data_IF_104966556236
#
_entry.id   IF_104966556236
#
_cell.length_a   1.000
_cell.length_b   1.000
_cell.length_c   1.000
_cell.angle_alpha   90.00
_cell.angle_beta   90.00
_cell.angle_gamma   90.00
#
_symmetry.space_group_name_H-M   'P 1'
#
loop_
_entity.id
_entity.type
_entity.pdbx_description
1 polymer ?
#
# COMPACT_ATOMS: atom_id res chain seq x y z
N UNK A 1 -7.11 1.68 33.28
CA UNK A 1 -7.12 2.47 32.26
C UNK A 1 -8.10 1.98 30.94
N UNK A 2 -9.69 2.80 30.98
CA UNK A 2 -10.00 2.47 29.82
C UNK A 2 -9.84 3.71 28.92
N UNK A 3 -10.67 3.15 27.98
CA UNK A 3 -10.36 3.82 26.70
C UNK A 3 -9.52 3.77 25.78
N UNK A 4 -9.67 3.23 24.68
CA UNK A 4 -9.22 3.20 23.35
C UNK A 4 -10.05 2.08 22.25
N UNK A 5 -11.37 2.33 22.29
CA UNK A 5 -12.21 1.87 20.86
C UNK A 5 -12.58 3.10 20.50
N UNK A 6 -11.83 3.31 19.77
CA UNK A 6 -12.12 4.57 18.66
C UNK A 6 -12.75 3.90 17.82
N UNK A 7 -14.12 3.63 17.58
CA UNK A 7 -14.84 3.15 16.73
C UNK A 7 -14.36 3.69 15.29
N UNK A 8 -13.71 2.71 14.31
CA UNK A 8 -14.27 3.00 12.40
C UNK A 8 -15.31 3.38 12.24
N UNK A 9 -15.71 4.44 11.96
CA UNK A 9 -17.04 4.77 11.51
C UNK A 9 -16.64 5.46 9.78
N UNK A 10 -17.16 4.24 9.35
CA UNK A 10 -17.07 4.72 7.94
C UNK A 10 -17.52 5.95 7.22
N UNK A 11 -16.77 6.99 6.78
CA UNK A 11 -17.00 7.86 5.76
C UNK A 11 -17.61 7.73 4.43
N UNK A 12 -18.74 8.21 4.44
CA UNK A 12 -19.26 8.33 2.83
C UNK A 12 -18.92 9.41 2.36
N UNK A 13 -18.02 9.42 1.12
CA UNK A 13 -17.60 10.20 0.36
C UNK A 13 -19.25 10.93 -0.61
N UNK A 14 -18.96 12.46 -0.39
CA UNK A 14 -20.09 13.10 -0.92
C UNK A 14 -19.89 12.45 -2.77
N UNK A 15 -21.41 12.14 -3.25
CA UNK A 15 -21.53 11.94 -4.59
C UNK A 15 -21.18 10.81 -4.86
N UNK A 16 -20.81 9.66 -4.54
CA UNK A 16 -20.01 8.62 -4.95
C UNK A 16 -20.96 7.28 -3.42
N UNK A 17 -21.97 6.74 -4.12
CA UNK A 17 -22.02 5.07 -2.70
C UNK A 17 -20.77 4.72 -2.30
N UNK A 18 -19.16 5.12 -1.96
CA UNK A 18 -18.05 4.09 -1.74
C UNK A 18 -18.15 4.76 -0.21
N UNK A 19 -18.03 3.78 0.26
CA UNK A 19 -18.08 3.66 2.31
C UNK A 19 -16.25 3.30 2.46
N UNK A 20 -15.21 4.53 2.93
CA UNK A 20 -14.15 4.57 3.31
C UNK A 20 -14.20 4.08 4.57
N UNK A 21 -12.93 2.97 4.88
CA UNK A 21 -13.08 2.51 6.73
C UNK A 21 -11.36 1.65 6.71
N UNK A 22 -10.97 1.39 7.94
CA UNK A 22 -10.18 0.95 7.93
C UNK A 22 -10.02 -0.42 8.05
N UNK A 23 -9.46 -1.79 7.39
CA UNK A 23 -9.01 -2.96 6.80
C UNK A 23 -9.28 -3.48 8.71
N UNK A 24 -10.20 -4.85 8.61
CA UNK A 24 -9.86 -5.50 9.60
C UNK A 24 -9.75 -6.91 9.19
N UNK A 25 -9.20 -8.12 10.08
CA UNK A 25 -8.95 -9.24 9.62
C UNK A 25 -9.59 -10.01 8.52
N UNK A 26 -11.10 -9.78 8.79
CA UNK A 26 -12.40 -10.09 8.06
C UNK A 26 -12.17 -9.35 6.20
N UNK A 27 -11.65 -8.65 6.39
CA UNK A 27 -11.62 -8.35 4.89
C UNK A 27 -10.68 -9.22 3.97
N UNK A 28 -9.33 -9.77 4.85
CA UNK A 28 -7.93 -10.27 4.30
C UNK A 28 -7.93 -11.06 2.92
N UNK A 29 -9.32 -12.20 2.90
CA UNK A 29 -9.97 -12.78 1.81
C UNK A 29 -10.07 -11.65 0.78
N UNK A 30 -11.08 -10.75 0.44
CA UNK A 30 -11.06 -9.41 -0.20
C UNK A 30 -10.38 -8.73 -0.59
N UNK A 31 -9.41 -8.51 0.21
CA UNK A 31 -8.21 -7.80 -0.20
C UNK A 31 -6.74 -9.04 -0.89
N UNK A 32 -6.77 -9.79 -0.52
CA UNK A 32 -5.49 -10.82 -1.04
C UNK A 32 -6.28 -10.84 -2.69
N UNK A 33 -7.76 -11.26 -2.71
CA UNK A 33 -8.60 -11.80 -4.46
C UNK A 33 -8.23 -9.81 -4.88
N UNK A 34 -8.59 -8.98 -4.41
CA UNK A 34 -7.71 -7.84 -5.14
C UNK A 34 -6.66 -7.84 -5.69
N UNK A 35 -5.70 -7.70 -4.80
CA UNK A 35 -4.25 -7.62 -5.35
C UNK A 35 -3.84 -8.74 -6.20
N UNK A 36 -4.53 -9.97 -5.92
CA UNK A 36 -4.45 -11.11 -7.18
C UNK A 36 -4.77 -10.98 -8.29
N UNK A 37 -5.69 -10.16 -8.47
CA UNK A 37 -6.93 -10.12 -9.70
C UNK A 37 -6.02 -8.87 -10.22
N UNK A 38 -5.62 -8.15 -9.47
CA UNK A 38 -4.72 -6.93 -10.31
C UNK A 38 -3.16 -7.54 -10.75
N UNK A 39 -2.82 -8.45 -10.80
CA UNK A 39 -2.26 -9.02 -11.58
C UNK A 39 -0.27 -9.09 -10.62
N UNK A 40 -0.31 -8.42 -9.59
CA UNK A 40 0.86 -8.50 -9.15
C UNK A 40 1.45 -10.13 -9.29
N UNK A 41 0.52 -10.54 -9.03
CA UNK A 41 0.77 -12.20 -8.45
C UNK A 41 1.09 -12.96 -9.81
N UNK A 42 0.03 -12.57 -11.33
CA UNK A 42 -0.66 -13.81 -12.03
C UNK A 42 0.77 -13.73 -13.21
N UNK A 43 1.94 -12.52 -13.60
CA UNK A 43 3.23 -12.40 -14.04
C UNK A 43 3.85 -13.13 -13.81
N UNK A 44 4.06 -13.88 -12.45
CA UNK A 44 5.20 -14.60 -11.49
C UNK A 44 4.93 -15.80 -10.98
N UNK A 45 4.04 -16.35 -11.01
CA UNK A 45 3.08 -17.11 -9.87
C UNK A 45 2.53 -17.94 -10.69
N UNK A 46 3.25 -19.23 -11.05
CA UNK A 46 2.35 -19.97 -12.03
C UNK A 46 0.84 -20.52 -11.41
N UNK A 47 0.65 -20.97 -11.85
CA UNK A 47 -1.42 -21.35 -11.49
C UNK A 47 -1.25 -22.21 -10.28
N UNK A 48 0.02 -23.17 -10.62
CA UNK A 48 0.29 -23.89 -9.28
C UNK A 48 0.68 -23.59 -7.87
N UNK A 49 1.32 -22.48 -8.00
CA UNK A 49 1.91 -21.05 -7.14
C UNK A 49 0.62 -20.33 -6.81
N UNK A 50 -0.23 -19.84 -7.11
CA UNK A 50 -1.68 -18.99 -7.26
C UNK A 50 -1.95 -19.09 -5.53
N UNK A 51 -2.28 -20.00 -5.54
CA UNK A 51 -2.90 -20.69 -3.83
C UNK A 51 -1.82 -19.87 -3.22
N UNK A 52 -0.69 -20.58 -3.23
CA UNK A 52 0.49 -20.38 -2.01
C UNK A 52 1.35 -19.28 -1.85
N UNK A 53 0.97 -18.07 -3.15
CA UNK A 53 1.31 -16.85 -3.56
C UNK A 53 -0.18 -15.80 -2.29
N UNK A 54 -1.22 -16.34 -2.91
CA UNK A 54 -2.57 -16.08 -1.41
C UNK A 54 -2.45 -16.61 -0.32
N UNK A 55 -1.44 -17.61 -0.15
CA UNK A 55 -1.53 -17.89 0.90
C UNK A 55 -0.36 -17.32 2.10
N UNK A 56 0.33 -16.98 0.96
CA UNK A 56 1.52 -15.67 1.63
C UNK A 56 1.36 -14.50 1.86
N UNK A 57 0.18 -13.47 0.82
CA UNK A 57 -0.24 -12.56 0.69
C UNK A 57 -1.59 -12.52 2.01
N UNK A 58 -1.86 -13.62 2.69
CA UNK A 58 -3.11 -13.39 3.17
C UNK A 58 -2.46 -13.31 4.92
N UNK A 59 -1.01 -13.84 4.80
CA UNK A 59 -0.62 -13.80 6.24
C UNK A 59 0.21 -12.58 6.56
N UNK A 60 1.00 -12.61 5.27
CA UNK A 60 1.66 -10.68 5.18
C UNK A 60 0.73 -9.85 5.79
N UNK A 61 -0.84 -9.75 5.06
CA UNK A 61 -1.97 -8.82 5.41
C UNK A 61 -2.17 -9.31 6.82
N UNK A 62 -2.41 -10.39 7.54
CA UNK A 62 -3.05 -10.71 8.66
C UNK A 62 -2.49 -10.48 9.91
N UNK A 63 -0.95 -10.50 9.73
CA UNK A 63 0.11 -10.09 10.59
C UNK A 63 0.90 -9.38 10.84
N UNK A 64 0.98 -8.54 9.52
CA UNK A 64 1.94 -7.16 9.31
C UNK A 64 1.17 -6.30 9.09
N UNK A 65 0.63 -5.89 8.00
CA UNK A 65 -0.05 -4.68 7.52
C UNK A 65 -1.12 -4.77 7.88
N UNK A 66 -1.95 -5.30 8.77
CA UNK A 66 -3.23 -4.64 9.78
C UNK A 66 -2.93 -4.87 11.24
N UNK A 67 -2.02 -5.07 11.53
CA UNK A 67 -1.12 -5.02 12.53
C UNK A 67 0.11 -3.54 13.22
N UNK A 68 1.08 -3.23 12.07
CA UNK A 68 1.73 -2.33 11.83
C UNK A 68 1.99 -1.28 11.23
N UNK A 69 0.86 -1.77 9.95
CA UNK A 69 0.28 -0.67 8.78
C UNK A 69 -0.98 -0.13 8.95
N UNK A 70 -1.22 0.85 8.40
CA UNK A 70 -2.40 1.34 8.22
C UNK A 70 -3.18 1.31 6.66
N UNK A 71 -3.84 0.03 6.97
CA UNK A 71 -4.75 -0.79 5.47
C UNK A 71 -5.81 -0.13 5.57
N UNK A 72 -6.34 0.40 4.44
CA UNK A 72 -7.91 1.54 4.25
C UNK A 72 -8.39 0.95 2.93
N UNK A 73 -9.54 0.86 3.11
CA UNK A 73 -10.57 0.07 2.23
C UNK A 73 -11.57 1.16 1.59
N UNK A 74 -12.07 1.29 0.16
CA UNK A 74 -12.66 1.57 -0.64
C UNK A 74 -13.89 0.70 -1.18
N UNK A 75 -14.87 0.55 -0.29
CA UNK A 75 -16.22 -0.09 -0.90
C UNK A 75 -16.98 0.29 -1.82
N UNK A 76 -17.38 -0.75 -3.09
CA UNK A 76 -18.53 0.11 -3.83
C UNK A 76 -20.14 -0.01 -2.88
N UNK A 77 -19.57 -0.97 -2.24
CA UNK A 77 -21.62 -1.61 -1.94
C UNK A 77 -20.91 -2.56 -0.81
N UNK A 78 -21.08 -2.69 0.40
CA UNK A 78 -20.85 -3.75 1.41
C UNK A 78 -20.91 -4.77 0.73
N UNK A 79 -18.93 -5.18 1.03
CA UNK A 79 -18.46 -6.63 0.14
C UNK A 79 -17.65 -6.75 -0.74
N UNK A 80 -18.34 -5.75 -1.50
CA UNK A 80 -17.53 -5.39 -3.16
C UNK A 80 -16.51 -4.02 -2.79
N UNK A 81 -15.47 -4.34 -2.34
CA UNK A 81 -14.02 -3.98 -2.43
C UNK A 81 -13.60 -3.40 -3.79
N UNK A 82 -13.69 -2.13 -4.28
CA UNK A 82 -13.01 -1.21 -4.94
C UNK A 82 -11.24 -0.63 -5.08
N UNK A 83 -10.93 -0.15 -3.90
CA UNK A 83 -9.70 -0.37 -4.03
C UNK A 83 -9.07 -0.08 -2.27
N UNK A 84 -7.78 -0.66 -2.17
CA UNK A 84 -7.15 -0.95 -1.43
C UNK A 84 -6.02 -0.35 -0.72
N UNK A 85 -5.45 0.90 0.10
CA UNK A 85 -4.48 1.04 0.16
C UNK A 85 -3.60 1.06 1.70
N UNK A 86 -2.37 0.52 1.36
CA UNK A 86 -1.88 0.27 2.41
C UNK A 86 -0.63 1.18 2.79
N UNK A 87 -0.67 2.32 3.78
CA UNK A 87 0.23 2.51 4.51
C UNK A 87 1.59 1.83 5.06
N UNK A 88 2.89 1.71 5.20
CA UNK A 88 4.00 1.19 5.26
C UNK A 88 4.59 2.74 6.38
N UNK A 89 5.09 1.90 7.73
CA UNK A 89 5.15 2.81 8.47
C UNK A 89 6.94 2.98 7.96
N UNK A 90 7.45 4.31 8.54
CA UNK A 90 8.74 4.98 8.31
C UNK A 90 9.68 3.69 8.74
N UNK A 91 10.93 4.05 7.90
CA UNK A 91 12.17 3.31 8.27
C UNK A 91 12.12 3.02 9.90
N UNK A 92 12.45 1.83 10.72
CA UNK A 92 12.62 1.69 11.55
C UNK A 92 11.22 1.09 12.42
N UNK A 93 10.80 0.75 11.89
CA UNK A 93 8.64 -0.17 12.25
C UNK A 93 8.87 -1.39 11.54
N UNK A 94 10.16 -1.59 10.59
CA UNK A 94 9.93 -2.98 9.70
C UNK A 94 9.59 -3.80 10.71
N UNK A 95 9.04 -4.86 10.47
CA UNK A 95 9.40 -6.38 11.07
C UNK A 95 10.66 -6.70 10.72
N UNK A 96 11.07 -7.50 11.60
CA UNK A 96 12.21 -8.50 12.25
C UNK A 96 12.54 -9.13 10.35
N UNK A 97 12.57 -9.22 9.87
CA UNK A 97 13.09 -10.45 8.58
C UNK A 97 12.79 -11.43 8.84
N UNK A 98 13.68 -11.66 9.92
CA UNK A 98 13.55 -13.52 10.45
C UNK A 98 12.68 -13.72 10.81
N UNK A 99 11.54 -13.14 11.34
CA UNK A 99 10.42 -12.93 12.06
C UNK A 99 9.28 -13.48 10.94
N UNK A 100 9.34 -12.61 9.79
CA UNK A 100 8.94 -12.77 8.55
C UNK A 100 9.09 -14.15 8.03
N UNK A 101 10.32 -14.35 7.98
CA UNK A 101 11.53 -15.00 7.09
C UNK A 101 10.44 -17.14 7.85
N UNK A 102 10.56 -16.76 9.48
CA UNK A 102 10.19 -17.78 10.01
C UNK A 102 8.53 -18.08 9.71
N UNK A 103 7.62 -17.46 10.11
CA UNK A 103 6.27 -17.25 9.84
C UNK A 103 5.98 -18.14 8.06
N UNK A 104 6.70 -17.47 7.44
CA UNK A 104 6.59 -17.74 5.62
C UNK A 104 6.91 -19.26 5.50
N UNK A 105 8.21 -19.84 6.20
CA UNK A 105 8.58 -21.17 6.11
C UNK A 105 7.87 -22.13 6.54
N UNK A 106 6.92 -22.10 7.69
CA UNK A 106 6.02 -22.59 8.89
C UNK A 106 4.89 -22.67 7.87
N UNK A 107 4.13 -21.85 7.09
CA UNK A 107 3.04 -21.75 6.72
C UNK A 107 2.75 -22.01 5.29
N UNK A 108 3.64 -21.82 4.38
CA UNK A 108 3.80 -21.44 3.07
C UNK A 108 4.89 -22.94 2.47
N UNK A 109 5.81 -23.43 2.95
CA UNK A 109 6.55 -24.51 2.38
C UNK A 109 7.88 -23.82 1.89
N UNK A 110 8.94 -24.46 1.57
CA UNK A 110 10.31 -23.83 1.03
C UNK A 110 9.76 -23.62 -0.37
N UNK A 111 9.54 -22.51 -0.54
CA UNK A 111 9.17 -21.52 -1.76
C UNK A 111 10.93 -21.11 -2.59
N UNK A 112 11.96 -21.50 -2.26
CA UNK A 112 13.50 -21.24 -2.00
C UNK A 112 13.53 -20.19 -3.51
N UNK A 113 12.61 -20.22 -4.68
CA UNK A 113 13.29 -19.45 -5.73
C UNK A 113 12.38 -18.30 -5.86
N UNK A 114 11.24 -18.08 -5.13
CA UNK A 114 10.06 -17.47 -5.08
C UNK A 114 10.69 -16.64 -3.83
N UNK A 115 11.49 -16.90 -3.28
CA UNK A 115 12.14 -16.53 -1.84
C UNK A 115 13.47 -15.78 -2.16
N UNK A 116 14.39 -15.90 -2.75
CA UNK A 116 15.33 -15.53 -3.46
C UNK A 116 14.75 -14.10 -4.33
N UNK A 117 13.97 -14.17 -4.92
CA UNK A 117 13.38 -13.65 -5.84
C UNK A 117 12.93 -12.24 -5.29
N UNK A 118 11.80 -12.58 -4.54
CA UNK A 118 11.27 -11.54 -3.48
C UNK A 118 11.86 -10.82 -2.63
N UNK A 119 12.89 -11.29 -2.09
CA UNK A 119 13.96 -10.62 -1.43
C UNK A 119 15.19 -9.20 -2.18
N UNK A 120 15.49 -10.11 -3.30
CA UNK A 120 16.19 -9.49 -4.21
C UNK A 120 15.47 -8.20 -4.96
N UNK A 121 14.02 -8.46 -5.19
CA UNK A 121 12.99 -7.10 -5.27
C UNK A 121 12.76 -6.23 -4.08
N UNK A 122 12.77 -6.87 -2.65
CA UNK A 122 12.56 -6.32 -1.61
C UNK A 122 13.92 -5.10 -1.18
N UNK A 123 15.00 -5.76 -1.69
CA UNK A 123 16.34 -4.91 -1.40
C UNK A 123 16.48 -3.95 -2.72
N UNK A 124 15.86 -4.26 -3.81
CA UNK A 124 16.30 -3.37 -5.08
C UNK A 124 15.45 -2.53 -5.14
N UNK A 125 14.19 -2.30 -4.41
CA UNK A 125 13.43 -1.24 -3.97
C UNK A 125 13.48 -0.73 -2.90
N UNK A 126 14.02 -0.78 -1.64
CA UNK A 126 15.19 0.23 -0.42
C UNK A 126 16.19 0.82 -0.84
N UNK A 127 16.64 0.13 -1.94
CA UNK A 127 18.06 0.81 -2.53
C UNK A 127 17.34 2.10 -3.40
N UNK A 128 16.34 2.14 -3.35
CA UNK A 128 15.63 3.18 -4.32
C UNK A 128 14.75 4.21 -3.56
N UNK A 129 14.83 3.91 -2.33
CA UNK A 129 13.76 4.61 -1.67
C UNK A 129 14.72 5.33 -0.81
N UNK A 130 13.93 7.10 -1.04
CA UNK A 130 14.95 7.52 0.17
C UNK A 130 15.84 7.41 1.31
N UNK A 131 16.88 7.72 1.74
CA UNK A 131 17.49 7.98 3.31
C UNK A 131 16.59 8.47 4.41
N UNK A 132 16.12 9.26 3.99
CA UNK A 132 15.08 10.33 4.75
C UNK A 132 14.02 9.68 5.35
N UNK A 133 13.18 9.96 6.89
CA UNK A 133 12.17 9.47 7.19
C UNK A 133 10.82 9.56 6.28
N UNK A 134 10.20 8.72 5.88
CA UNK A 134 8.91 8.91 4.70
C UNK A 134 8.30 7.82 5.13
N UNK A 135 6.85 8.06 4.11
CA UNK A 135 6.02 6.81 4.27
C UNK A 135 5.69 6.50 3.33
N UNK A 136 5.23 5.24 3.22
CA UNK A 136 5.23 4.32 1.94
C UNK A 136 3.92 4.02 1.61
N UNK A 137 2.95 4.76 0.59
CA UNK A 137 1.77 4.38 0.10
C UNK A 137 1.58 3.12 -0.80
N UNK A 138 1.24 2.36 -0.83
CA UNK A 138 0.60 0.81 -1.90
C UNK A 138 -0.45 1.23 -2.17
N UNK A 139 -0.92 1.18 -3.39
CA UNK A 139 -2.28 1.30 -3.95
C UNK A 139 -2.63 -0.07 -4.86
N UNK A 140 -3.68 -0.30 -4.33
CA UNK A 140 -3.96 -1.87 -5.54
C UNK A 140 -6.22 -1.14 -5.83
N UNK A 141 -6.33 -1.29 -6.54
CA UNK A 141 -7.82 -1.06 -7.49
C UNK A 141 -8.18 -1.67 -8.37
N UNK A 142 -9.66 -1.83 -8.29
CA UNK A 142 -10.70 -2.50 -9.66
C UNK A 142 -9.87 -1.63 -11.23
N UNK A 143 -10.00 -2.34 -11.45
CA UNK A 143 -10.09 -1.73 -13.29
C UNK A 143 -11.22 -0.90 -13.49
N UNK A 144 -11.65 0.32 -14.37
CA UNK A 144 -12.21 0.96 -14.54
C UNK A 144 -12.20 2.51 -13.90
N UNK A 145 -13.28 3.47 -14.32
CA UNK A 145 -12.98 4.78 -14.21
C UNK A 145 -13.50 5.34 -12.96
N UNK A 146 -14.75 4.20 -12.77
CA UNK A 146 -15.21 4.27 -11.29
C UNK A 146 -14.42 3.80 -9.81
N UNK A 147 -13.78 3.05 -10.56
CA UNK A 147 -12.72 2.21 -9.41
C UNK A 147 -11.44 3.28 -8.80
N UNK A 148 -10.77 3.78 -10.10
CA UNK A 148 -10.16 5.13 -10.17
C UNK A 148 -10.80 6.54 -9.43
N UNK A 149 -12.21 6.73 -9.55
CA UNK A 149 -12.28 7.71 -8.80
C UNK A 149 -12.37 7.55 -6.88
N UNK A 150 -12.93 6.24 -6.81
CA UNK A 150 -13.32 5.89 -5.25
C UNK A 150 -11.53 5.66 -4.83
N UNK A 151 -10.52 5.06 -5.76
CA UNK A 151 -9.41 4.96 -4.92
C UNK A 151 -8.67 6.19 -4.91
N UNK A 152 -8.95 7.39 -5.40
CA UNK A 152 -8.24 8.76 -5.29
C UNK A 152 -9.06 9.59 -4.22
N UNK A 153 -9.90 9.15 -3.72
CA UNK A 153 -10.90 9.73 -2.50
C UNK A 153 -10.35 8.73 -1.44
N UNK A 154 -10.00 7.77 -1.37
CA UNK A 154 -9.27 6.52 -0.44
C UNK A 154 -8.26 7.03 -0.48
N UNK A 155 -7.01 7.42 -1.24
CA UNK A 155 -5.55 8.24 -0.81
C UNK A 155 -5.90 9.25 -0.18
N UNK A 156 -6.48 10.25 -0.82
CA UNK A 156 -7.25 11.84 -0.16
C UNK A 156 -7.02 11.25 1.44
N UNK A 157 -8.02 10.32 1.90
CA UNK A 157 -8.42 10.08 3.45
C UNK A 157 -7.32 9.74 3.73
N UNK A 158 -6.31 8.20 3.47
CA UNK A 158 -5.38 7.74 4.34
C UNK A 158 -4.42 9.30 3.84
N UNK A 159 -4.03 9.88 3.03
CA UNK A 159 -3.03 11.23 3.00
C UNK A 159 -3.47 12.03 3.95
N UNK A 160 -4.52 12.85 4.81
CA UNK A 160 -5.24 13.19 5.48
C UNK A 160 -5.25 13.23 6.75
N UNK A 161 -5.58 12.00 7.08
CA UNK A 161 -4.77 10.82 8.40
C UNK A 161 -3.63 10.72 8.89
N UNK A 162 -2.84 10.08 7.82
CA UNK A 162 -1.29 9.31 7.95
C UNK A 162 -0.59 10.39 7.52
N UNK A 163 -0.82 10.89 6.26
CA UNK A 163 0.20 12.29 5.89
C UNK A 163 1.20 13.27 6.41
N UNK A 164 0.27 14.03 7.74
CA UNK A 164 0.68 14.49 8.39
C UNK A 164 1.95 14.23 9.49
N UNK A 165 2.14 12.86 9.37
CA UNK A 165 2.88 12.01 10.38
C UNK A 165 4.33 12.26 9.35
N UNK A 166 4.33 12.41 7.99
CA UNK A 166 5.37 12.29 7.27
C UNK A 166 5.96 13.11 6.36
N UNK A 167 6.52 14.06 6.40
CA UNK A 167 7.38 14.95 5.49
C UNK A 167 7.60 14.56 3.96
N UNK A 168 8.02 13.48 3.84
CA UNK A 168 7.69 12.60 2.55
C UNK A 168 7.06 11.58 2.57
N UNK A 169 6.35 11.11 1.22
CA UNK A 169 5.70 10.08 1.17
C UNK A 169 5.80 9.52 -0.29
N UNK A 170 5.73 8.14 -0.55
CA UNK A 170 6.50 7.42 -2.00
C UNK A 170 5.53 6.73 -2.16
N UNK A 171 4.85 7.05 -3.15
CA UNK A 171 3.69 5.96 -3.37
C UNK A 171 4.60 5.17 -4.60
N UNK A 172 4.32 3.77 -4.26
CA UNK A 172 4.62 2.81 -5.56
C UNK A 172 3.16 2.07 -6.22
N UNK A 173 3.48 2.48 -7.43
CA UNK A 173 2.08 2.33 -8.37
C UNK A 173 2.82 0.82 -9.46
N UNK A 174 2.08 0.81 -10.38
CA UNK A 174 2.41 -0.63 -11.05
C UNK A 174 2.04 -0.05 -12.50
N UNK A 175 2.05 1.32 -13.22
CA UNK A 175 1.78 2.36 -14.48
C UNK A 175 2.28 3.56 -14.22
N UNK A 176 3.25 4.04 -15.03
CA UNK A 176 3.23 5.26 -15.06
C UNK A 176 1.77 5.80 -15.24
N UNK A 177 0.26 5.30 -15.91
CA UNK A 177 -0.79 5.86 -15.50
C UNK A 177 -1.31 5.78 -14.00
N UNK A 178 -0.98 5.10 -13.77
CA UNK A 178 -1.10 5.02 -11.75
C UNK A 178 -0.64 6.06 -10.90
N UNK A 179 0.47 6.08 -11.80
CA UNK A 179 1.24 7.47 -11.23
C UNK A 179 0.77 8.83 -11.26
N UNK A 180 0.34 9.17 -12.63
CA UNK A 180 -0.12 10.37 -13.25
C UNK A 180 -1.23 10.64 -12.11
N UNK A 181 -2.24 9.67 -12.05
CA UNK A 181 -3.34 9.75 -11.35
C UNK A 181 -3.13 10.39 -10.10
N UNK A 182 -2.25 10.27 -9.06
CA UNK A 182 -1.39 10.84 -8.15
C UNK A 182 -0.94 12.05 -8.13
N UNK A 183 -0.72 12.86 -9.39
CA UNK A 183 -0.08 14.04 -9.40
C UNK A 183 -1.46 15.00 -9.04
N UNK A 184 -2.52 15.13 -9.52
CA UNK A 184 -3.59 15.75 -8.26
C UNK A 184 -3.33 15.86 -7.08
N UNK A 185 -2.96 15.32 -6.70
CA UNK A 185 -2.87 14.89 -5.00
C UNK A 185 -1.68 15.39 -4.35
N UNK A 186 -0.71 16.24 -5.24
CA UNK A 186 1.16 16.52 -4.81
C UNK A 186 1.76 15.43 -5.22
N UNK A 187 1.52 14.49 -5.95
CA UNK A 187 2.85 13.59 -6.12
C UNK A 187 3.58 14.09 -7.28
N UNK A 188 4.85 13.65 -7.28
CA UNK A 188 5.64 14.10 -8.55
C UNK A 188 6.99 12.90 -8.91
N UNK A 189 7.42 13.52 -10.62
CA UNK A 189 8.62 12.04 -10.41
C UNK A 189 8.29 10.84 -10.52
N UNK A 190 7.57 10.30 -10.71
CA UNK A 190 7.11 8.89 -11.29
C UNK A 190 8.58 8.44 -12.35
N UNK A 191 9.50 8.05 -11.07
CA UNK A 191 10.35 6.81 -11.69
C UNK A 191 9.96 5.79 -11.96
N UNK A 192 10.83 5.03 -12.83
CA UNK A 192 10.34 3.97 -13.22
C UNK A 192 11.86 3.10 -13.00
N UNK A 193 11.11 1.64 -11.72
CA UNK A 193 12.08 0.79 -11.27
C UNK A 193 12.27 -0.42 -11.97
N UNK A 194 13.18 -0.90 -12.41
CA UNK A 194 12.70 -2.63 -12.95
C UNK A 194 13.63 -3.45 -11.81
N UNK A 195 12.38 -4.30 -11.27
CA UNK A 195 13.11 -5.30 -10.49
C UNK A 195 13.47 -6.44 -10.89
N UNK A 196 14.29 -7.52 -9.94
CA UNK A 196 15.21 -8.45 -10.58
C UNK A 196 14.11 -9.70 -10.84
N UNK A 197 12.57 -9.69 -9.93
CA UNK A 197 11.71 -10.48 -10.84
C UNK A 197 11.25 -10.46 -12.38
N UNK A 198 11.42 -8.87 -12.91
CA UNK A 198 11.24 -8.90 -14.03
C UNK A 198 9.75 -7.53 -13.78
N UNK A 199 9.05 -7.46 -13.04
CA UNK A 199 8.75 -6.79 -12.53
C UNK A 199 9.04 -5.04 -12.32
N UNK A 200 8.04 -4.12 -13.29
CA UNK A 200 8.38 -2.88 -13.42
C UNK A 200 7.27 -2.37 -12.30
N UNK A 201 8.20 -1.28 -11.01
CA UNK A 201 7.13 -0.19 -10.61
C UNK A 201 7.44 1.27 -10.60
N UNK A 202 6.33 2.12 -10.31
CA UNK A 202 6.54 3.28 -10.40
C UNK A 202 6.67 4.54 -8.83
N UNK A 203 7.92 4.89 -8.83
CA UNK A 203 8.01 5.90 -7.47
C UNK A 203 7.46 7.00 -7.68
N UNK A 204 6.45 7.64 -7.13
CA UNK A 204 6.09 9.21 -7.21
C UNK A 204 6.01 9.50 -5.60
N UNK A 205 6.91 10.56 -5.84
CA UNK A 205 7.57 11.40 -4.34
C UNK A 205 6.27 12.72 -3.82
N UNK A 206 5.55 12.42 -2.75
CA UNK A 206 4.75 14.42 -2.26
C UNK A 206 5.60 14.59 -1.11
N UNK A 207 6.27 16.14 -1.23
CA UNK A 207 6.63 16.55 -0.04
C UNK A 207 5.94 17.41 0.47
N UNK A 208 5.36 17.29 1.92
CA UNK A 208 4.76 18.11 2.56
C UNK A 208 5.77 19.33 2.14
N UNK A 209 5.28 20.32 2.32
CA UNK A 209 6.07 21.83 2.50
C UNK A 209 6.23 22.15 3.88
N UNK A 210 7.45 22.04 4.60
CA UNK A 210 8.08 22.41 5.74
C UNK A 210 7.70 24.05 5.75
N UNK A 211 6.64 24.40 6.54
CA UNK A 211 6.61 25.93 6.59
C UNK A 211 7.20 26.74 7.11
N UNK A 212 8.79 26.52 6.76
CA UNK A 212 9.32 27.46 7.25
C UNK A 212 9.69 29.18 6.13
N UNK A 213 9.15 29.19 5.54
CA UNK A 213 8.81 30.09 4.40
C UNK A 213 7.88 31.51 4.97
N UNK A 214 7.06 31.19 5.58
CA UNK A 214 6.22 32.46 6.85
C UNK A 214 7.11 33.51 7.30
N UNK A 215 7.98 33.64 7.54
CA UNK A 215 8.59 34.29 8.48
C UNK A 215 9.74 35.53 7.60
N UNK A 216 9.68 35.31 6.51
CA UNK A 216 10.16 37.05 5.61
C UNK A 216 9.60 37.41 4.71
N UNK A 217 8.01 38.05 5.23
CA UNK A 217 7.34 38.80 4.32
C UNK A 217 7.14 40.10 5.78
N UNK A 218 7.69 40.74 6.45
CA UNK A 218 6.79 41.67 7.17
C UNK A 218 8.30 42.40 7.84
N UNK A 219 8.92 43.06 6.63
CA UNK A 219 10.21 44.77 6.84
C UNK A 219 9.85 44.92 5.87
#
# INVERSE_FOLDING_TARGET
MKDRNVMNAPTSLRGQNATLRRASLVDVPAITRLVASHGFAAQYIAPEQEQQASSTLRLLLAHHALETGAVWLAEEKPGRLAAVATWQPAHGRELDPAEVERLLAREVGALEGVRSTAQADAAAIRRRLPREPHGVLVLARRQGRMAAGIAMDLVCTALRELGPHHDLVIAVSRSAGEGHLLEGLGFSSPREISLPSGVCLWLSERRVPTGDGQARRSE
#
